data_IF_478031940048
#
_entry.id   IF_478031940048
#
_cell.length_a   1.000
_cell.length_b   1.000
_cell.length_c   1.000
_cell.angle_alpha   90.00
_cell.angle_beta   90.00
_cell.angle_gamma   90.00
#
_symmetry.space_group_name_H-M   'P 1'
#
loop_
_entity.id
_entity.type
_entity.pdbx_description
1 polymer ?
#
# COMPACT_ATOMS: atom_id res chain seq x y z
N UNK A 1 11.70 -31.00 60.66
CA UNK A 1 12.50 -30.78 58.93
C UNK A 1 11.22 -31.86 58.56
N UNK A 2 10.27 -31.07 57.39
CA UNK A 2 8.79 -31.59 56.67
C UNK A 2 9.15 -31.20 55.42
N UNK A 3 9.72 -31.81 54.33
CA UNK A 3 9.53 -31.23 53.03
C UNK A 3 7.92 -31.35 52.61
N UNK A 4 7.44 -30.00 51.83
CA UNK A 4 6.26 -29.75 51.47
C UNK A 4 6.50 -29.90 49.72
N UNK A 5 6.30 -31.08 49.32
CA UNK A 5 6.28 -31.53 47.54
C UNK A 5 5.20 -30.58 46.70
N UNK A 6 5.74 -29.80 46.09
CA UNK A 6 5.09 -28.93 44.77
C UNK A 6 4.28 -29.92 43.75
N UNK A 7 3.29 -29.86 44.10
CA UNK A 7 2.65 -30.27 42.76
C UNK A 7 2.43 -29.76 41.97
N UNK A 8 3.09 -29.75 40.45
CA UNK A 8 3.58 -29.25 39.11
C UNK A 8 1.77 -29.79 38.36
N UNK A 9 1.41 -28.52 38.46
CA UNK A 9 -0.55 -28.43 37.53
C UNK A 9 -0.35 -28.61 36.08
N UNK A 10 -0.53 -29.94 35.39
CA UNK A 10 -0.95 -30.12 33.92
C UNK A 10 -2.20 -29.06 33.70
N UNK A 11 -2.56 -27.99 33.50
CA UNK A 11 -3.33 -27.63 32.53
C UNK A 11 -3.01 -26.43 31.68
N UNK A 12 -3.18 -26.48 30.61
CA UNK A 12 -2.99 -25.11 30.00
C UNK A 12 -2.92 -25.92 28.43
N UNK A 13 -3.04 -27.09 27.79
CA UNK A 13 -2.81 -27.46 26.28
C UNK A 13 -4.18 -27.50 25.75
N UNK A 14 -5.37 -27.93 26.10
CA UNK A 14 -6.52 -28.35 25.38
C UNK A 14 -7.61 -27.34 25.01
N UNK A 15 -7.09 -25.83 25.73
CA UNK A 15 -7.90 -24.85 25.10
C UNK A 15 -7.82 -24.02 23.93
N UNK A 16 -6.26 -24.39 23.34
CA UNK A 16 -6.29 -23.64 22.62
C UNK A 16 -6.53 -24.43 20.93
N UNK A 17 -6.20 -25.97 21.00
CA UNK A 17 -6.78 -26.59 20.10
C UNK A 17 -7.86 -26.64 19.80
N UNK A 18 -8.99 -26.49 20.79
CA UNK A 18 -10.65 -26.29 20.68
C UNK A 18 -10.82 -25.19 19.86
N UNK A 19 -10.37 -23.76 20.22
CA UNK A 19 -10.59 -22.91 19.33
C UNK A 19 -10.41 -22.65 17.80
N UNK A 20 -9.21 -23.43 17.68
CA UNK A 20 -8.72 -23.39 16.31
C UNK A 20 -9.66 -23.78 15.40
N UNK A 21 -10.51 -25.03 16.35
CA UNK A 21 -11.54 -26.03 15.46
C UNK A 21 -13.28 -25.48 15.57
N UNK A 22 -13.08 -24.97 16.04
CA UNK A 22 -14.79 -24.66 16.76
C UNK A 22 -15.20 -23.38 16.06
N UNK A 23 -13.94 -22.59 15.89
CA UNK A 23 -14.30 -21.30 15.10
C UNK A 23 -14.66 -21.07 13.92
N UNK A 24 -13.69 -21.52 13.13
CA UNK A 24 -14.06 -21.74 11.36
C UNK A 24 -15.53 -22.20 11.17
N UNK A 25 -15.82 -23.83 12.15
CA UNK A 25 -16.80 -24.36 11.66
C UNK A 25 -18.20 -23.51 12.13
N UNK A 26 -17.71 -23.10 13.49
CA UNK A 26 -19.19 -21.59 13.31
C UNK A 26 -19.66 -20.52 12.42
N UNK A 27 -18.08 -20.16 11.91
CA UNK A 27 -18.19 -19.39 10.79
C UNK A 27 -19.27 -20.05 9.54
N UNK A 28 -18.54 -21.30 9.45
CA UNK A 28 -19.56 -21.92 8.23
C UNK A 28 -20.51 -21.96 8.27
N UNK A 29 -21.47 -22.45 9.62
CA UNK A 29 -22.96 -22.68 10.01
C UNK A 29 -23.73 -21.46 9.68
N UNK A 30 -22.77 -20.23 10.10
CA UNK A 30 -23.73 -18.72 9.89
C UNK A 30 -23.81 -18.43 8.69
N UNK A 31 -22.57 -18.62 8.06
CA UNK A 31 -22.64 -18.01 6.60
C UNK A 31 -23.33 -19.05 5.45
N UNK A 32 -23.96 -20.24 5.85
CA UNK A 32 -24.97 -21.06 5.57
C UNK A 32 -26.41 -20.53 5.57
N UNK A 33 -26.54 -20.18 7.11
CA UNK A 33 -27.90 -19.73 7.44
C UNK A 33 -28.39 -18.52 6.87
N UNK A 34 -27.35 -17.43 6.34
CA UNK A 34 -27.10 -16.09 6.16
C UNK A 34 -27.59 -15.80 4.63
N UNK A 35 -27.03 -17.41 3.56
CA UNK A 35 -27.11 -16.87 2.43
C UNK A 35 -28.01 -17.93 1.96
N UNK A 36 -29.26 -19.17 2.69
CA UNK A 36 -30.56 -19.09 2.21
C UNK A 36 -31.55 -17.72 2.05
N UNK A 37 -31.27 -16.56 3.12
CA UNK A 37 -32.28 -15.68 3.28
C UNK A 37 -32.38 -14.47 2.02
N UNK A 38 -30.97 -14.52 1.82
CA UNK A 38 -30.56 -13.52 0.54
C UNK A 38 -30.63 -13.79 -0.93
N UNK A 39 -30.94 -14.98 -1.27
CA UNK A 39 -30.88 -15.46 -2.31
C UNK A 39 -31.70 -15.09 -3.44
N UNK A 40 -32.96 -14.10 -3.03
CA UNK A 40 -33.42 -13.64 -4.35
C UNK A 40 -33.55 -12.38 -4.56
N UNK A 41 -32.66 -11.55 -4.78
CA UNK A 41 -32.76 -10.78 -4.99
C UNK A 41 -30.86 -10.04 -5.87
N UNK A 42 -30.22 -10.90 -6.50
CA UNK A 42 -29.40 -9.87 -7.40
C UNK A 42 -29.14 -10.70 -9.18
N UNK A 43 -30.32 -11.04 -9.57
CA UNK A 43 -29.98 -10.86 -11.32
C UNK A 43 -30.03 -9.67 -11.97
N UNK A 44 -28.87 -8.88 -12.18
CA UNK A 44 -28.46 -8.36 -13.54
C UNK A 44 -27.44 -7.49 -13.24
N UNK A 45 -26.21 -7.75 -13.88
CA UNK A 45 -24.88 -6.86 -13.95
C UNK A 45 -24.26 -7.67 -14.23
N UNK A 46 -24.34 -8.06 -15.47
CA UNK A 46 -23.24 -8.81 -16.36
C UNK A 46 -22.11 -7.81 -16.43
N UNK A 47 -20.84 -7.68 -16.42
CA UNK A 47 -19.63 -6.71 -16.79
C UNK A 47 -18.48 -7.99 -17.05
N UNK A 48 -18.79 -7.44 -18.37
CA UNK A 48 -17.61 -8.55 -19.31
C UNK A 48 -16.23 -7.69 -19.14
N UNK A 49 -15.13 -9.04 -19.13
CA UNK A 49 -13.64 -8.18 -19.15
C UNK A 49 -13.08 -8.79 -20.59
N UNK A 50 -12.62 -8.03 -21.49
CA UNK A 50 -12.09 -8.04 -21.81
C UNK A 50 -10.78 -8.67 -21.97
N UNK A 51 -9.95 -9.53 -23.13
CA UNK A 51 -9.17 -10.72 -22.88
C UNK A 51 -7.50 -10.10 -22.80
N UNK A 52 -6.57 -10.71 -21.89
CA UNK A 52 -5.54 -10.87 -22.03
C UNK A 52 -5.13 -11.22 -22.99
N UNK A 53 -4.09 -10.44 -23.58
CA UNK A 53 -2.73 -10.49 -24.76
C UNK A 53 -1.81 -10.88 -24.20
N UNK A 54 -1.04 -12.46 -24.12
CA UNK A 54 0.34 -12.60 -24.35
C UNK A 54 1.19 -11.99 -25.48
N UNK A 55 2.35 -11.09 -25.11
CA UNK A 55 3.07 -10.75 -25.96
C UNK A 55 4.81 -11.68 -25.71
N UNK A 56 5.50 -11.89 -26.63
CA UNK A 56 6.51 -12.88 -26.52
C UNK A 56 7.50 -12.34 -26.46
N UNK A 57 8.46 -12.40 -25.92
CA UNK A 57 9.52 -12.17 -26.00
C UNK A 57 10.91 -12.46 -27.30
N UNK A 58 11.06 -11.17 -27.57
CA UNK A 58 12.75 -11.54 -28.74
C UNK A 58 14.24 -11.46 -28.15
N UNK A 59 14.18 -12.80 -28.22
CA UNK A 59 15.73 -13.35 -28.11
C UNK A 59 16.98 -11.83 -28.01
N UNK A 60 17.64 -12.49 -27.69
CA UNK A 60 19.33 -12.34 -27.26
C UNK A 60 19.80 -12.20 -28.65
N UNK A 61 20.63 -11.03 -29.65
CA UNK A 61 21.70 -11.03 -30.35
C UNK A 61 22.79 -10.63 -29.58
N UNK A 62 23.82 -11.55 -29.40
CA UNK A 62 25.87 -11.04 -29.63
C UNK A 62 25.98 -10.54 -30.46
N UNK A 63 26.45 -9.44 -30.13
CA UNK A 63 27.44 -8.56 -30.99
C UNK A 63 29.26 -8.33 -30.28
N UNK A 64 29.64 -8.92 -31.06
CA UNK A 64 31.02 -8.54 -31.00
C UNK A 64 31.96 -7.31 -30.56
N UNK A 65 32.96 -7.25 -29.92
CA UNK A 65 33.84 -6.14 -29.43
C UNK A 65 34.97 -5.95 -30.60
N UNK A 66 34.86 -4.55 -31.08
CA UNK A 66 36.49 -4.33 -31.62
C UNK A 66 37.48 -3.30 -30.86
N UNK A 67 38.73 -3.68 -30.59
CA UNK A 67 39.54 -3.06 -29.58
C UNK A 67 40.03 -1.99 -30.35
N UNK A 68 40.16 -0.98 -29.93
CA UNK A 68 40.58 0.12 -30.21
C UNK A 68 41.64 1.22 -29.36
N UNK A 69 43.06 0.92 -29.51
CA UNK A 69 43.84 2.01 -28.73
C UNK A 69 43.83 3.61 -28.75
N UNK A 70 43.86 4.16 -28.05
CA UNK A 70 43.00 5.61 -27.63
C UNK A 70 44.75 6.31 -28.03
N UNK A 71 45.14 7.44 -29.15
CA UNK A 71 45.90 8.05 -28.81
C UNK A 71 45.66 9.38 -27.90
N UNK A 72 46.65 9.44 -27.11
CA UNK A 72 46.02 10.91 -25.94
C UNK A 72 45.89 12.34 -27.00
N UNK A 73 45.15 12.77 -26.59
CA UNK A 73 44.68 14.24 -27.05
C UNK A 73 45.99 15.28 -25.93
N UNK A 74 46.31 16.00 -26.63
CA UNK A 74 46.76 17.06 -26.28
C UNK A 74 46.28 17.86 -25.32
N UNK A 75 46.04 18.44 -23.59
CA UNK A 75 45.33 19.24 -23.32
C UNK A 75 45.38 20.55 -23.38
N UNK A 76 44.51 21.35 -24.10
CA UNK A 76 43.93 22.37 -24.32
C UNK A 76 43.77 23.10 -22.73
N UNK A 77 44.00 24.08 -21.97
CA UNK A 77 43.19 25.25 -20.97
C UNK A 77 42.11 25.24 -20.97
N UNK A 78 41.57 24.15 -20.26
CA UNK A 78 39.74 24.68 -20.21
C UNK A 78 39.50 25.66 -19.37
N UNK A 79 38.70 26.91 -20.17
CA UNK A 79 38.82 28.05 -19.17
C UNK A 79 37.75 27.53 -18.02
N UNK A 80 38.35 28.81 -16.70
CA UNK A 80 37.81 28.58 -15.48
C UNK A 80 36.33 29.01 -15.84
N UNK A 81 35.38 28.19 -14.93
CA UNK A 81 34.19 28.20 -15.07
C UNK A 81 33.95 29.97 -14.63
N UNK A 82 33.64 31.00 -14.94
CA UNK A 82 33.01 31.96 -14.68
C UNK A 82 32.38 31.86 -13.12
N UNK A 83 32.01 31.71 -12.53
CA UNK A 83 31.16 31.72 -11.52
C UNK A 83 30.08 32.83 -11.64
N UNK A 84 29.15 32.57 -12.31
CA UNK A 84 27.96 33.51 -12.41
C UNK A 84 27.24 33.75 -10.85
N UNK A 85 27.59 35.05 -10.90
CA UNK A 85 26.75 35.48 -9.47
C UNK A 85 25.53 35.59 -9.54
N UNK A 86 24.37 34.24 -9.08
CA UNK A 86 23.32 34.47 -9.01
C UNK A 86 22.83 35.18 -8.28
N UNK A 87 21.82 35.32 -9.14
CA UNK A 87 20.99 36.66 -8.59
C UNK A 87 20.19 36.27 -7.24
N UNK A 88 20.05 37.33 -6.20
CA UNK A 88 19.40 36.57 -4.59
C UNK A 88 18.20 36.19 -4.86
N UNK A 89 17.32 36.11 -6.00
CA UNK A 89 15.90 35.30 -6.44
C UNK A 89 16.35 34.26 -7.20
N UNK A 90 17.23 33.99 -7.54
CA UNK A 90 17.57 32.95 -8.55
C UNK A 90 17.92 31.45 -7.37
N UNK A 91 18.40 31.86 -6.55
CA UNK A 91 18.76 31.52 -5.02
C UNK A 91 17.24 30.99 -4.54
N UNK A 92 16.62 31.75 -3.95
CA UNK A 92 15.52 31.84 -3.84
C UNK A 92 14.63 30.53 -3.93
N UNK A 93 14.35 30.93 -5.43
CA UNK A 93 13.71 30.21 -6.10
C UNK A 93 14.18 28.44 -6.21
N UNK A 94 15.65 28.31 -6.10
CA UNK A 94 16.09 27.05 -6.84
C UNK A 94 15.72 26.35 -4.79
N UNK A 95 15.62 27.10 -4.09
CA UNK A 95 15.27 26.81 -2.76
C UNK A 95 13.90 25.95 -2.38
N UNK A 96 13.06 26.76 -3.23
CA UNK A 96 11.18 26.98 -3.39
C UNK A 96 11.41 25.41 -3.97
N UNK A 97 11.99 24.71 -5.00
CA UNK A 97 11.90 23.80 -6.02
C UNK A 97 12.27 22.93 -5.26
N UNK A 98 13.57 22.91 -4.51
CA UNK A 98 13.98 22.02 -3.83
C UNK A 98 12.86 21.39 -2.36
N UNK A 99 12.44 21.92 -1.88
CA UNK A 99 11.67 22.20 -1.20
C UNK A 99 10.12 21.61 -2.09
N UNK A 100 9.67 22.08 -2.56
CA UNK A 100 8.58 21.53 -3.57
C UNK A 100 8.93 19.72 -3.79
N UNK A 101 9.90 19.56 -4.35
CA UNK A 101 10.54 18.18 -5.13
C UNK A 101 10.40 17.76 -3.83
N UNK A 102 10.56 17.73 -2.74
CA UNK A 102 10.95 16.80 -1.69
C UNK A 102 9.43 16.76 -1.12
N UNK A 103 8.72 17.30 -0.79
CA UNK A 103 7.28 17.34 -0.55
C UNK A 103 6.68 16.17 -2.01
N UNK A 104 6.57 16.84 -3.30
CA UNK A 104 6.08 15.55 -3.83
C UNK A 104 6.86 13.90 -3.94
N UNK A 105 7.89 13.95 -3.48
CA UNK A 105 8.59 12.97 -3.46
C UNK A 105 8.21 12.34 -1.61
N UNK A 106 7.93 13.11 -1.05
CA UNK A 106 7.29 11.93 0.54
C UNK A 106 6.16 11.69 0.18
N UNK A 107 4.84 12.36 -0.70
CA UNK A 107 3.57 11.81 -1.00
C UNK A 107 3.95 10.25 -1.96
N UNK A 108 4.52 10.31 -2.96
CA UNK A 108 5.18 9.33 -3.65
C UNK A 108 5.53 8.11 -3.36
N UNK A 109 6.39 8.31 -1.81
CA UNK A 109 6.58 7.28 -0.58
C UNK A 109 5.53 6.99 -0.26
N UNK A 110 4.32 7.51 0.59
CA UNK A 110 3.02 7.54 0.60
C UNK A 110 2.38 6.47 -0.02
N UNK A 111 2.28 6.79 -1.02
CA UNK A 111 1.17 6.33 -2.38
C UNK A 111 2.58 4.94 -2.17
N UNK A 112 3.69 4.36 -2.28
CA UNK A 112 4.14 3.52 -3.15
C UNK A 112 3.98 2.09 -1.65
N UNK A 113 4.05 3.17 -0.47
CA UNK A 113 3.98 2.03 0.87
C UNK A 113 2.22 1.44 0.95
N UNK A 114 1.84 2.13 0.20
CA UNK A 114 -0.18 2.14 0.73
C UNK A 114 -0.39 1.51 -0.58
N UNK A 115 0.08 0.92 -1.68
CA UNK A 115 0.06 0.36 -2.40
C UNK A 115 -0.28 -1.09 -1.86
N UNK A 116 0.97 -1.54 -1.19
CA UNK A 116 1.45 -2.83 -0.78
C UNK A 116 0.44 -3.20 0.13
N UNK A 117 0.40 -2.37 1.22
CA UNK A 117 -0.51 -2.63 1.79
C UNK A 117 -2.28 -2.58 2.04
N UNK A 118 -2.80 -2.01 0.73
CA UNK A 118 -4.08 -1.93 0.12
C UNK A 118 -4.16 -3.41 -0.91
N UNK A 119 -3.25 -3.81 -1.50
CA UNK A 119 -3.32 -4.94 -2.27
C UNK A 119 -3.77 -6.07 -0.73
N UNK A 120 -3.00 -6.19 0.25
CA UNK A 120 -2.70 -7.09 0.96
C UNK A 120 -4.00 -6.92 1.48
N UNK A 121 -4.60 -5.89 2.02
CA UNK A 121 -6.25 -6.07 2.35
C UNK A 121 -7.29 -6.25 1.17
N UNK A 122 -7.19 -5.80 0.42
CA UNK A 122 -8.06 -6.82 -0.58
C UNK A 122 -7.66 -7.94 -0.91
N UNK A 123 -6.71 -8.34 -0.94
CA UNK A 123 -6.48 -9.93 -0.66
C UNK A 123 -7.27 -10.51 0.30
N UNK A 124 -6.82 -9.85 1.20
CA UNK A 124 -7.69 -10.63 2.29
C UNK A 124 -9.18 -10.33 2.49
N UNK A 125 -9.96 -9.41 1.69
CA UNK A 125 -11.63 -9.30 1.76
C UNK A 125 -11.96 -10.25 0.89
N UNK A 126 -10.74 -10.67 -0.29
CA UNK A 126 -11.33 -11.25 -1.71
C UNK A 126 -11.55 -12.82 -1.24
N UNK A 127 -10.35 -13.01 -0.62
CA UNK A 127 -10.29 -14.51 -0.07
C UNK A 127 -11.48 -15.00 0.81
N UNK A 128 -12.20 -13.96 1.74
CA UNK A 128 -13.05 -14.34 2.35
C UNK A 128 -14.46 -14.30 1.76
N UNK A 129 -14.58 -13.57 0.95
CA UNK A 129 -15.55 -13.33 -0.52
C UNK A 129 -15.89 -14.39 -1.64
N UNK A 130 -14.42 -15.12 -1.64
CA UNK A 130 -14.16 -16.33 -2.60
C UNK A 130 -14.80 -17.82 -2.03
N UNK A 131 -14.09 -17.64 -0.71
CA UNK A 131 -14.48 -18.49 0.18
C UNK A 131 -15.95 -19.01 0.06
N UNK A 132 -16.53 -17.96 0.48
CA UNK A 132 -18.41 -17.42 0.93
C UNK A 132 -18.83 -18.17 -0.83
N UNK A 133 -18.51 -17.81 -1.75
CA UNK A 133 -19.23 -18.38 -2.76
C UNK A 133 -18.60 -19.29 -3.02
N UNK A 134 -17.32 -20.30 -2.52
CA UNK A 134 -17.05 -21.52 -3.16
C UNK A 134 -16.44 -21.35 -4.11
N UNK A 135 -15.66 -20.52 -4.24
CA UNK A 135 -14.90 -20.47 -5.77
C UNK A 135 -13.20 -20.70 -4.96
N UNK A 136 -12.63 -20.73 -3.89
CA UNK A 136 -11.86 -21.27 -3.27
C UNK A 136 -12.02 -21.90 -2.01
N UNK A 137 -11.12 -23.25 -2.01
CA UNK A 137 -11.44 -23.93 -0.63
C UNK A 137 -11.16 -23.15 0.91
N UNK A 138 -11.62 -23.34 1.76
CA UNK A 138 -11.22 -22.46 3.16
C UNK A 138 -10.15 -22.92 3.54
N UNK A 139 -9.13 -24.01 3.46
CA UNK A 139 -7.64 -24.03 3.40
C UNK A 139 -6.81 -23.04 2.40
N UNK A 140 -7.37 -22.94 1.55
CA UNK A 140 -6.90 -21.63 0.79
C UNK A 140 -7.06 -20.19 1.41
N UNK A 141 -8.07 -20.00 1.37
CA UNK A 141 -8.44 -19.00 2.05
C UNK A 141 -7.96 -18.77 3.59
N UNK A 142 -7.90 -19.63 4.43
CA UNK A 142 -6.55 -19.83 5.50
C UNK A 142 -5.02 -18.95 5.40
N UNK A 143 -4.56 -19.72 4.07
CA UNK A 143 -3.40 -19.65 3.68
C UNK A 143 -2.93 -18.18 3.49
N UNK A 144 -4.43 -17.71 2.36
CA UNK A 144 -3.86 -16.11 1.98
C UNK A 144 -4.23 -15.33 3.43
N UNK A 145 -5.10 -15.50 4.45
CA UNK A 145 -5.18 -14.86 5.79
C UNK A 145 -3.64 -14.68 6.32
N UNK A 146 -3.21 -16.00 6.34
CA UNK A 146 -1.85 -16.01 7.26
C UNK A 146 -0.90 -14.83 6.57
N UNK A 147 -0.76 -15.27 5.38
CA UNK A 147 0.14 -14.27 4.82
C UNK A 147 -0.02 -13.12 4.52
N UNK A 148 -1.45 -12.42 4.18
CA UNK A 148 -1.84 -11.29 4.57
C UNK A 148 -2.00 -10.63 5.91
N UNK A 149 -2.29 -11.47 7.19
CA UNK A 149 -2.01 -10.98 8.16
C UNK A 149 -0.23 -10.73 8.72
N UNK A 150 0.60 -11.54 8.29
CA UNK A 150 1.98 -11.47 8.50
C UNK A 150 2.56 -10.36 7.63
N UNK A 151 2.04 -10.17 6.93
CA UNK A 151 2.01 -8.70 6.25
C UNK A 151 1.82 -7.53 7.00
N UNK A 152 0.82 -7.27 7.57
CA UNK A 152 -0.24 -6.33 7.98
C UNK A 152 0.90 -5.58 9.12
N UNK A 153 1.41 -6.27 9.69
CA UNK A 153 2.47 -5.64 10.63
C UNK A 153 3.57 -4.94 10.18
N UNK A 154 4.19 -5.10 9.03
CA UNK A 154 5.31 -4.18 8.24
C UNK A 154 4.23 -3.47 7.20
N UNK A 155 3.30 -3.95 7.16
CA UNK A 155 2.86 -2.56 6.04
C UNK A 155 2.13 -1.78 7.13
N UNK A 156 1.80 -1.57 8.20
CA UNK A 156 0.86 -0.53 8.95
C UNK A 156 2.54 0.28 9.69
N UNK A 157 3.38 -0.39 9.73
CA UNK A 157 4.89 0.55 10.65
C UNK A 157 5.18 1.49 9.05
N UNK A 158 5.42 0.40 7.78
CA UNK A 158 5.85 1.42 6.98
C UNK A 158 5.05 2.67 6.49
N UNK A 159 3.43 2.28 6.23
CA UNK A 159 2.70 3.59 6.01
C UNK A 159 2.84 4.60 7.18
N UNK A 160 2.60 4.44 8.59
CA UNK A 160 2.79 5.20 9.30
C UNK A 160 4.05 5.89 9.43
N UNK A 161 4.97 5.68 9.05
CA UNK A 161 6.07 6.14 8.93
C UNK A 161 6.80 6.98 8.12
N UNK A 162 5.60 6.46 6.87
CA UNK A 162 5.79 7.56 5.47
C UNK A 162 4.94 8.45 5.68
N UNK A 163 4.09 8.67 5.96
CA UNK A 163 2.60 9.34 6.82
C UNK A 163 3.55 10.35 7.47
N UNK A 164 4.14 9.71 8.23
CA UNK A 164 4.97 10.81 9.56
C UNK A 164 5.97 11.89 8.55
N UNK A 165 6.90 11.05 8.07
CA UNK A 165 8.00 12.17 7.01
C UNK A 165 7.42 13.24 5.98
N UNK A 166 6.33 12.47 5.30
CA UNK A 166 5.26 13.66 4.56
C UNK A 166 4.72 14.07 5.31
N UNK A 167 4.28 14.37 6.35
CA UNK A 167 3.91 15.33 7.29
C UNK A 167 4.77 16.44 7.79
N UNK A 168 6.41 16.08 7.53
CA UNK A 168 7.41 16.60 8.21
C UNK A 168 7.53 17.83 6.88
N UNK A 169 7.34 17.24 5.97
CA UNK A 169 7.88 18.31 4.83
C UNK A 169 6.86 19.49 4.98
N UNK A 170 7.51 20.47 4.81
CA UNK A 170 6.78 21.55 4.72
C UNK A 170 7.13 22.58 3.49
N UNK A 171 7.55 21.88 2.20
CA UNK A 171 7.68 22.60 0.96
C UNK A 171 6.35 23.24 0.35
N UNK A 172 6.26 23.70 -0.42
CA UNK A 172 4.87 24.46 -1.47
C UNK A 172 5.72 24.39 -2.70
N UNK A 173 4.75 24.37 -3.35
CA UNK A 173 4.86 23.98 -5.07
C UNK A 173 4.11 25.41 -5.41
N UNK A 174 4.49 26.30 -4.64
CA UNK A 174 3.77 27.54 -5.31
C UNK A 174 4.51 28.22 -6.27
N UNK A 175 4.30 28.98 -7.35
CA UNK A 175 4.80 29.98 -7.70
C UNK A 175 6.06 31.29 -7.00
N UNK A 176 7.52 31.46 -7.51
CA UNK A 176 8.12 32.26 -6.70
C UNK A 176 8.59 33.79 -7.79
N UNK A 177 8.32 34.70 -7.43
CA UNK A 177 8.72 36.29 -8.11
C UNK A 177 9.79 35.91 -8.10
N UNK A 178 10.13 36.59 -9.57
CA UNK A 178 11.60 36.24 -9.91
C UNK A 178 12.36 35.29 -10.61
N UNK A 179 12.14 33.98 -10.67
CA UNK A 179 12.37 32.72 -10.57
C UNK A 179 12.21 32.79 -12.36
N UNK A 180 13.52 32.16 -12.91
CA UNK A 180 13.85 31.68 -13.90
C UNK A 180 12.83 31.07 -14.78
N UNK A 181 12.47 31.21 -16.31
CA UNK A 181 11.48 30.25 -16.58
C UNK A 181 11.47 28.70 -16.66
N UNK A 182 12.89 28.12 -16.32
CA UNK A 182 12.47 26.76 -16.33
C UNK A 182 12.30 26.62 -15.08
N UNK A 183 12.76 27.70 -14.17
CA UNK A 183 12.33 27.00 -12.63
C UNK A 183 11.06 27.10 -12.61
N UNK A 184 10.25 27.87 -12.91
CA UNK A 184 8.90 28.52 -13.02
C UNK A 184 8.03 27.08 -13.64
N UNK A 185 8.64 26.05 -14.57
CA UNK A 185 8.23 25.36 -15.29
C UNK A 185 8.67 23.94 -14.72
N UNK A 186 9.68 23.92 -14.08
CA UNK A 186 9.63 22.96 -12.83
C UNK A 186 8.57 22.81 -11.61
N UNK A 187 8.33 24.41 -11.02
CA UNK A 187 7.48 24.16 -10.19
C UNK A 187 5.78 24.12 -10.10
N UNK A 188 5.97 24.07 -11.78
CA UNK A 188 4.34 24.11 -12.17
C UNK A 188 4.10 22.42 -12.44
N UNK A 189 5.46 21.78 -12.58
CA UNK A 189 4.84 20.01 -12.73
C UNK A 189 5.06 19.56 -11.45
N UNK A 190 5.72 20.41 -10.55
CA UNK A 190 5.79 19.71 -9.07
C UNK A 190 3.93 19.72 -8.44
N UNK A 191 3.86 21.01 -8.62
CA UNK A 191 2.45 21.33 -8.07
C UNK A 191 1.20 20.80 -9.04
N UNK A 192 1.24 20.06 -10.18
CA UNK A 192 0.25 19.43 -10.91
C UNK A 192 0.35 17.61 -10.12
N UNK A 193 1.69 17.40 -10.04
CA UNK A 193 1.92 16.22 -9.56
C UNK A 193 1.28 16.07 -8.01
N UNK A 194 1.51 17.40 -7.22
CA UNK A 194 1.61 17.28 -5.88
C UNK A 194 -0.49 17.28 -5.86
N UNK A 195 -1.13 18.01 -6.66
CA UNK A 195 -2.21 18.05 -7.20
C UNK A 195 -2.60 16.73 -7.44
N UNK A 196 -2.36 16.01 -8.22
CA UNK A 196 -2.81 14.75 -8.68
C UNK A 196 -2.57 13.46 -7.49
N UNK A 197 -1.99 13.34 -6.44
CA UNK A 197 -1.57 12.48 -5.44
C UNK A 197 -2.72 13.00 -4.48
N UNK A 198 -2.94 14.17 -4.26
CA UNK A 198 -4.06 14.60 -2.87
C UNK A 198 -5.48 13.02 -3.18
N UNK A 199 -6.11 13.10 -4.20
CA UNK A 199 -7.00 12.37 -3.88
C UNK A 199 -7.07 10.61 -3.97
N UNK A 200 -5.50 10.67 -4.48
CA UNK A 200 -4.90 9.06 -3.81
C UNK A 200 -4.62 8.69 -2.62
N UNK A 201 -4.29 10.09 -2.18
CA UNK A 201 -3.67 9.60 -0.66
C UNK A 201 -4.73 9.86 0.04
N UNK A 202 -5.89 10.73 -0.24
CA UNK A 202 -6.81 10.63 0.76
C UNK A 202 -7.72 9.18 0.81
N UNK A 203 -7.53 9.02 -0.35
CA UNK A 203 -8.27 7.04 -0.43
C UNK A 203 -7.45 6.18 -0.03
N UNK A 204 -6.14 6.21 -0.13
CA UNK A 204 -5.01 5.56 0.64
C UNK A 204 -5.45 5.28 2.57
N UNK A 205 -5.20 6.45 2.79
CA UNK A 205 -5.88 6.69 4.24
C UNK A 205 -6.56 6.13 4.96
N UNK A 206 -8.03 6.05 4.07
CA UNK A 206 -9.32 5.54 4.21
C UNK A 206 -9.01 4.60 4.25
N UNK A 207 -8.59 3.77 3.51
CA UNK A 207 -8.50 2.19 3.08
C UNK A 207 -7.36 1.46 3.85
N UNK A 208 -6.18 2.76 3.96
CA UNK A 208 -4.91 1.86 5.09
C UNK A 208 -5.53 1.91 6.27
N UNK A 209 -6.11 2.66 7.00
CA UNK A 209 -7.45 2.86 8.22
C UNK A 209 -8.26 1.63 8.54
N UNK A 210 -8.67 1.29 7.39
CA UNK A 210 -9.70 0.36 7.67
C UNK A 210 -8.63 -1.18 7.80
N UNK A 211 -7.58 -1.55 7.39
CA UNK A 211 -6.98 -2.02 7.37
C UNK A 211 -5.88 -2.11 8.52
N UNK A 212 -5.55 -1.18 9.08
CA UNK A 212 -4.62 -1.11 10.65
C UNK A 212 -5.89 -1.43 11.77
N UNK A 213 -6.98 -1.29 11.35
CA UNK A 213 -7.99 -1.36 12.21
C UNK A 213 -8.06 -2.82 12.33
N UNK A 214 -8.36 -3.40 11.46
CA UNK A 214 -8.87 -5.17 11.13
C UNK A 214 -7.84 -5.69 12.00
N UNK A 215 -6.31 -5.45 11.34
CA UNK A 215 -5.23 -5.90 12.21
C UNK A 215 -5.17 -5.50 13.43
N UNK A 216 -5.77 -4.59 14.41
CA UNK A 216 -5.69 -3.84 15.62
C UNK A 216 -6.80 -5.46 16.36
N UNK A 217 -7.53 -5.32 15.97
CA UNK A 217 -8.86 -6.36 15.74
C UNK A 217 -8.49 -7.96 15.73
N UNK A 218 -8.31 -8.32 15.25
CA UNK A 218 -7.60 -9.49 14.92
C UNK A 218 -6.39 -10.18 16.12
N UNK A 219 -5.64 -9.23 16.20
CA UNK A 219 -4.93 -9.21 17.35
C UNK A 219 -5.20 -9.01 18.90
N UNK A 220 -6.52 -8.22 18.86
CA UNK A 220 -7.15 -8.02 20.07
C UNK A 220 -8.05 -9.20 20.60
N UNK A 221 -8.50 -10.18 19.19
CA UNK A 221 -9.50 -11.16 19.88
C UNK A 221 -8.80 -12.53 19.85
N UNK A 222 -7.28 -12.67 19.06
CA UNK A 222 -6.49 -13.33 19.41
C UNK A 222 -6.16 -13.38 21.22
N UNK A 223 -6.28 -12.44 21.86
CA UNK A 223 -5.77 -12.24 23.57
C UNK A 223 -7.41 -12.20 23.82
N UNK A 224 -8.68 -12.42 23.42
CA UNK A 224 -9.57 -12.65 24.40
C UNK A 224 -10.36 -11.05 24.69
N UNK A 225 -9.82 -10.08 24.10
CA UNK A 225 -10.18 -9.18 24.32
C UNK A 225 -11.12 -7.89 23.63
N UNK A 226 -12.02 -8.96 22.97
CA UNK A 226 -12.81 -8.55 21.60
C UNK A 226 -13.95 -9.07 22.25
N UNK A 227 -15.36 -8.63 22.87
CA UNK A 227 -16.71 -9.45 22.83
C UNK A 227 -17.10 -9.26 20.84
N UNK A 228 -17.77 -10.76 20.60
CA UNK A 228 -17.91 -10.55 19.66
C UNK A 228 -17.43 -10.69 18.38
N UNK A 229 -16.12 -11.34 18.37
CA UNK A 229 -14.90 -10.97 17.28
C UNK A 229 -15.36 -11.14 15.89
N UNK A 230 -16.19 -12.12 15.94
CA UNK A 230 -16.80 -12.49 14.61
C UNK A 230 -17.84 -11.68 14.09
N UNK A 231 -18.75 -10.89 14.93
CA UNK A 231 -19.24 -9.80 14.72
C UNK A 231 -18.73 -8.87 13.59
N UNK A 232 -17.65 -8.39 14.39
CA UNK A 232 -16.92 -7.28 14.46
C UNK A 232 -16.19 -7.79 12.91
N UNK A 233 -15.32 -8.82 12.58
CA UNK A 233 -15.04 -8.95 11.67
C UNK A 233 -15.89 -9.05 9.79
N UNK A 234 -17.35 -9.67 10.12
CA UNK A 234 -18.11 -9.40 9.55
C UNK A 234 -18.73 -7.93 8.86
N UNK A 235 -18.46 -7.28 9.94
CA UNK A 235 -19.03 -5.80 9.70
C UNK A 235 -17.49 -5.02 9.33
N UNK A 236 -16.75 -5.09 9.56
CA UNK A 236 -15.42 -4.95 8.59
C UNK A 236 -14.88 -5.19 7.33
N UNK A 237 -15.47 -6.33 6.93
CA UNK A 237 -15.19 -6.94 5.72
C UNK A 237 -16.35 -6.80 4.77
N UNK A 238 -17.40 -6.55 5.22
CA UNK A 238 -18.56 -5.94 4.19
C UNK A 238 -18.70 -4.34 4.19
N UNK A 239 -18.15 -3.34 4.89
CA UNK A 239 -17.71 -2.04 4.77
C UNK A 239 -16.36 -2.04 3.88
N UNK A 240 -15.18 -3.02 3.69
CA UNK A 240 -14.19 -2.74 3.27
C UNK A 240 -14.15 -2.54 1.86
N UNK A 241 -15.05 -3.10 0.60
CA UNK A 241 -15.16 -2.80 -0.72
C UNK A 241 -15.45 -1.40 -0.95
N UNK A 242 -15.97 -0.84 -0.24
CA UNK A 242 -16.06 0.74 -0.24
C UNK A 242 -14.79 1.92 -0.67
N UNK A 243 -12.99 1.46 0.49
CA UNK A 243 -12.70 2.29 1.02
C UNK A 243 -11.57 1.53 -0.56
N UNK A 244 -11.85 -0.08 -0.57
CA UNK A 244 -10.56 -0.66 -1.58
C UNK A 244 -10.82 -0.06 -2.86
N UNK A 245 -12.34 0.16 -3.39
CA UNK A 245 -12.75 0.56 -4.77
C UNK A 245 -12.15 1.45 -5.04
N UNK A 246 -12.13 2.63 -3.64
CA UNK A 246 -12.39 4.10 -3.86
C UNK A 246 -10.73 4.77 -4.06
N UNK A 247 -9.98 3.53 -3.31
CA UNK A 247 -8.53 3.25 -3.27
C UNK A 247 -8.40 3.34 -5.14
N UNK A 248 -8.45 2.05 -5.77
CA UNK A 248 -8.05 1.42 -6.89
C UNK A 248 -8.81 2.35 -7.82
N UNK A 249 -9.73 3.26 -8.39
CA UNK A 249 -10.64 3.77 -8.89
C UNK A 249 -9.48 5.33 -8.86
N UNK A 250 -8.40 5.48 -7.82
CA UNK A 250 -8.19 6.88 -7.65
C UNK A 250 -6.71 6.82 -8.36
N UNK A 251 -6.25 5.24 -8.12
CA UNK A 251 -4.79 5.16 -8.53
C UNK A 251 -4.73 4.79 -9.76
N UNK A 252 -5.82 4.21 -10.57
CA UNK A 252 -6.11 4.06 -11.64
C UNK A 252 -6.48 5.27 -12.53
N UNK A 253 -6.68 6.45 -12.21
CA UNK A 253 -6.76 8.06 -12.73
C UNK A 253 -5.52 8.70 -12.12
N UNK A 254 -4.73 8.26 -11.84
CA UNK A 254 -3.44 8.55 -11.13
C UNK A 254 -2.19 8.48 -11.83
N UNK A 255 -2.08 10.57 -13.10
CA UNK A 255 -1.70 10.69 -14.26
C UNK A 255 -1.16 11.93 -13.78
N UNK A 256 -0.10 11.80 -13.65
CA UNK A 256 0.71 13.39 -13.38
C UNK A 256 2.16 13.06 -14.11
N UNK A 257 2.78 14.19 -14.59
CA UNK A 257 4.28 14.59 -15.01
C UNK A 257 5.20 13.83 -13.88
N UNK A 258 6.26 13.89 -14.05
CA UNK A 258 7.14 13.42 -12.69
C UNK A 258 7.75 15.02 -12.72
N UNK A 259 7.79 15.25 -11.36
CA UNK A 259 8.62 16.51 -10.64
C UNK A 259 9.92 16.22 -10.79
#
# INVERSE_FOLDING_TARGET
>A
MTQARRAKGFAGRGRRAWLLIVVPLLMLLAGLLLFRGLGQQAEQGGLSIPGASTASSPASTDVATPTATPSAPSRTPTPSPSRSSAKPNDAKATAALRACRAKVKAGDEVLDVAKTGMRNWSDHVQAQTDANSGKIEIGEMEDIFNRTMKAGDEDEERYRSAVESSAGEKGSCREVSGASAQTRRQLARCAEREKAQDPVLAAADDGMKDWITHLGDMRRSEKGKIHNPQQKWLATWRAAPKNINAYEKAADKFSAPRC
#
